data_IF_547724557368
#
_entry.id   IF_547724557368
#
_cell.length_a   1.000
_cell.length_b   1.000
_cell.length_c   1.000
_cell.angle_alpha   90.00
_cell.angle_beta   90.00
_cell.angle_gamma   90.00
#
_symmetry.space_group_name_H-M   'P 1'
#
loop_
_entity.id
_entity.type
_entity.pdbx_description
1 polymer ?
#
# COMPACT_ATOMS: atom_id res chain seq x y z
N UNK A 1 18.92 9.01 22.72
CA UNK A 1 19.18 8.05 21.81
C UNK A 1 20.64 8.13 21.27
N UNK A 2 21.70 7.66 21.62
CA UNK A 2 22.61 7.44 20.76
C UNK A 2 22.94 6.39 19.41
N UNK A 3 23.85 7.31 18.67
CA UNK A 3 23.63 6.07 17.74
C UNK A 3 25.38 5.65 17.03
N UNK A 4 25.26 4.73 17.51
CA UNK A 4 26.44 3.99 16.82
C UNK A 4 26.28 4.12 15.42
N UNK A 5 27.61 4.35 14.56
CA UNK A 5 27.99 4.52 13.25
C UNK A 5 28.30 3.37 12.88
N UNK A 6 27.65 2.03 12.47
CA UNK A 6 28.45 0.51 12.37
C UNK A 6 28.97 0.63 10.60
N UNK A 7 29.60 1.02 10.51
CA UNK A 7 30.09 1.34 8.76
C UNK A 7 30.25 -0.33 8.28
N UNK A 8 28.91 -0.67 8.32
CA UNK A 8 28.72 -1.90 7.25
C UNK A 8 28.06 -1.84 6.17
N UNK A 9 28.45 -2.57 5.12
CA UNK A 9 27.74 -2.36 3.90
C UNK A 9 26.69 -2.49 3.73
N UNK A 10 26.42 -1.07 3.37
CA UNK A 10 24.19 -0.61 2.95
C UNK A 10 23.58 -1.71 3.51
N UNK A 11 23.11 -1.76 4.78
CA UNK A 11 22.48 -2.92 5.55
C UNK A 11 20.53 -2.50 4.98
N UNK A 12 19.96 -3.14 4.37
CA UNK A 12 18.76 -3.00 4.01
C UNK A 12 17.84 -3.11 5.21
N UNK A 13 17.63 -1.95 5.15
CA UNK A 13 16.43 -1.77 5.98
C UNK A 13 14.89 -2.24 6.03
N UNK A 14 13.89 -2.95 6.37
CA UNK A 14 12.86 -3.60 6.41
C UNK A 14 12.11 -2.56 7.23
N UNK A 15 10.67 -2.39 6.35
CA UNK A 15 10.33 -1.26 7.13
C UNK A 15 8.46 -2.19 6.83
N UNK A 16 7.36 -2.18 7.51
CA UNK A 16 6.35 -2.53 7.90
C UNK A 16 5.50 -1.17 8.06
N UNK A 17 4.75 -1.04 7.22
CA UNK A 17 3.86 -0.02 6.80
C UNK A 17 2.57 -1.15 7.11
N UNK A 18 1.54 -0.26 7.67
CA UNK A 18 -0.07 -0.65 8.25
C UNK A 18 -0.66 0.49 8.00
N UNK A 19 -1.68 0.00 6.81
CA UNK A 19 -2.76 1.02 6.53
C UNK A 19 -4.59 0.72 6.96
N UNK A 20 -5.10 1.27 7.91
CA UNK A 20 -6.40 1.16 7.96
C UNK A 20 -7.68 1.13 6.88
N UNK A 21 -8.54 0.77 6.38
CA UNK A 21 -9.37 0.75 5.37
C UNK A 21 -10.40 0.39 5.67
N UNK A 22 -11.83 1.22 5.39
CA UNK A 22 -13.14 0.34 5.74
C UNK A 22 -13.65 0.24 4.03
N UNK A 23 -13.99 -1.13 3.66
CA UNK A 23 -14.44 -1.68 2.60
C UNK A 23 -15.74 -2.16 2.56
N UNK A 24 -16.29 -2.02 2.22
CA UNK A 24 -17.87 -3.17 2.28
C UNK A 24 -18.63 -3.07 3.71
N UNK A 25 -18.35 -2.20 4.41
CA UNK A 25 -18.78 -2.64 6.11
C UNK A 25 -18.00 -3.34 7.06
N UNK A 26 -16.86 -3.40 6.33
CA UNK A 26 -15.58 -4.34 6.73
C UNK A 26 -14.06 -3.13 7.01
N UNK A 27 -13.88 -3.47 7.84
CA UNK A 27 -12.34 -2.50 8.37
C UNK A 27 -11.08 -4.08 7.65
N UNK A 28 -10.43 -3.44 7.35
CA UNK A 28 -9.39 -3.95 6.42
C UNK A 28 -7.99 -3.64 7.23
N UNK A 29 -6.99 -4.44 7.16
CA UNK A 29 -5.69 -3.88 7.17
C UNK A 29 -5.01 -4.05 6.35
N UNK A 30 -4.08 -3.34 5.62
CA UNK A 30 -2.79 -3.73 4.81
C UNK A 30 -1.31 -3.88 5.12
N UNK A 31 -1.10 -5.09 5.37
CA UNK A 31 0.25 -4.71 5.95
C UNK A 31 1.14 -4.82 4.44
N UNK A 32 2.51 -3.59 4.16
CA UNK A 32 3.18 -4.08 3.58
C UNK A 32 4.70 -3.58 3.73
N UNK A 33 5.39 -4.48 3.19
CA UNK A 33 6.53 -4.86 3.79
C UNK A 33 7.54 -4.10 2.91
N UNK A 34 8.38 -3.40 2.83
CA UNK A 34 9.13 -2.43 2.13
C UNK A 34 10.60 -2.88 2.18
N UNK A 35 11.57 -3.15 1.53
CA UNK A 35 12.90 -3.10 1.37
C UNK A 35 13.83 -2.08 1.00
N UNK A 36 14.26 -0.85 2.21
CA UNK A 36 14.74 -0.32 1.60
C UNK A 36 16.42 -0.04 1.14
N UNK A 37 16.79 -0.45 0.55
CA UNK A 37 18.17 -0.26 0.01
C UNK A 37 19.45 0.69 -0.58
N UNK A 38 20.28 0.96 -0.73
CA UNK A 38 21.14 2.30 -0.90
C UNK A 38 22.55 1.73 -1.63
N UNK A 39 22.39 0.99 -2.95
CA UNK A 39 23.31 0.07 -3.69
C UNK A 39 24.06 1.37 -3.91
N UNK A 40 24.26 2.10 -4.56
CA UNK A 40 24.52 3.17 -5.10
C UNK A 40 24.80 4.84 -4.46
N UNK A 41 24.11 4.67 -3.16
CA UNK A 41 23.60 5.91 -2.34
C UNK A 41 22.42 6.24 -2.40
N UNK A 42 21.73 5.88 -3.33
CA UNK A 42 20.18 6.32 -3.80
C UNK A 42 19.27 5.62 -3.16
N UNK A 43 18.30 6.15 -2.75
CA UNK A 43 17.60 5.25 -1.53
C UNK A 43 16.42 4.47 -2.66
N UNK A 44 16.78 3.55 -3.05
CA UNK A 44 16.03 2.47 -3.40
C UNK A 44 14.61 1.55 -2.79
N UNK A 45 13.52 1.90 -3.03
CA UNK A 45 12.38 0.91 -2.11
C UNK A 45 11.43 0.15 -3.07
N UNK A 46 11.44 -1.22 -2.26
CA UNK A 46 11.11 -2.33 -3.07
C UNK A 46 10.03 -2.55 -2.30
N UNK A 47 8.76 -3.14 -2.61
CA UNK A 47 7.89 -3.64 -2.00
C UNK A 47 8.18 -5.23 -2.08
N UNK A 48 8.04 -6.09 -0.57
CA UNK A 48 8.73 -7.30 -0.69
C UNK A 48 7.24 -7.82 -0.88
N UNK A 49 6.24 -7.79 0.22
CA UNK A 49 5.44 -8.43 0.54
C UNK A 49 3.79 -8.01 0.94
N UNK A 50 2.99 -7.88 0.40
CA UNK A 50 1.82 -7.94 1.05
C UNK A 50 0.71 -8.49 1.35
N UNK A 51 0.16 -7.95 2.53
CA UNK A 51 -1.03 -8.95 3.08
C UNK A 51 -2.26 -8.13 4.11
N UNK A 52 -3.64 -9.46 3.49
CA UNK A 52 -4.39 -8.02 3.66
C UNK A 52 -5.22 -8.87 5.03
N UNK A 53 -5.26 -8.16 6.38
CA UNK A 53 -6.43 -8.60 7.19
C UNK A 53 -7.96 -8.04 7.47
N UNK A 54 -8.52 -8.83 7.74
CA UNK A 54 -9.96 -7.74 8.12
C UNK A 54 -10.02 -8.35 9.77
N UNK A 55 -10.38 -6.89 10.27
CA UNK A 55 -11.27 -7.18 11.56
C UNK A 55 -11.98 -8.11 12.00
N UNK A 56 -11.74 -8.83 13.14
CA UNK A 56 -13.10 -9.81 13.20
C UNK A 56 -13.05 -9.23 15.48
N UNK A 57 -14.00 -9.97 15.85
CA UNK A 57 -14.05 -9.39 17.21
C UNK A 57 -13.05 -9.98 18.03
N UNK A 58 -12.29 -8.38 18.08
CA UNK A 58 -10.91 -8.30 19.22
C UNK A 58 -9.43 -8.89 18.31
N UNK A 59 -9.63 -9.62 16.75
CA UNK A 59 -8.34 -9.94 16.37
C UNK A 59 -8.33 -9.36 14.64
N UNK A 60 -7.16 -9.18 14.32
CA UNK A 60 -6.89 -9.63 12.62
C UNK A 60 -6.74 -10.98 12.08
N UNK A 61 -7.83 -11.34 11.19
CA UNK A 61 -7.67 -12.63 10.64
C UNK A 61 -7.22 -12.53 8.97
N UNK A 62 -6.35 -13.12 8.60
CA UNK A 62 -5.55 -13.15 7.11
C UNK A 62 -6.84 -13.12 6.08
N UNK A 63 -7.02 -12.22 5.37
CA UNK A 63 -8.20 -12.50 4.41
C UNK A 63 -8.20 -13.61 3.58
N UNK A 64 -9.13 -14.25 2.97
CA UNK A 64 -9.20 -15.38 2.52
C UNK A 64 -9.62 -15.30 0.64
N UNK A 65 -10.31 -13.87 0.54
CA UNK A 65 -10.98 -13.96 -0.34
C UNK A 65 -10.28 -12.30 -0.80
N UNK A 66 -10.86 -12.15 -2.39
CA UNK A 66 -9.78 -10.58 -2.67
C UNK A 66 -11.35 -9.96 -2.37
N UNK A 67 -10.84 -8.22 -2.93
CA UNK A 67 -11.72 -7.22 -2.67
C UNK A 67 -12.27 -7.27 -3.86
N UNK A 68 -12.63 -8.15 -4.82
CA UNK A 68 -13.90 -8.13 -5.54
C UNK A 68 -13.96 -7.14 -6.78
N UNK A 69 -15.15 -6.02 -6.54
CA UNK A 69 -15.25 -5.22 -7.70
C UNK A 69 -14.42 -3.64 -6.54
N UNK A 70 -13.68 -4.21 -5.86
CA UNK A 70 -13.40 -2.83 -5.38
C UNK A 70 -11.81 -2.77 -5.18
N UNK A 71 -11.22 -1.80 -5.37
CA UNK A 71 -9.67 -1.65 -5.22
C UNK A 71 -9.55 -0.35 -3.92
N UNK A 72 -8.26 -0.91 -3.46
CA UNK A 72 -8.05 0.35 -2.17
C UNK A 72 -6.81 1.15 -2.22
N UNK A 73 -7.03 2.25 -2.20
CA UNK A 73 -5.88 3.35 -2.49
C UNK A 73 -5.37 3.45 -0.71
N UNK A 74 -4.06 3.09 -0.44
CA UNK A 74 -3.45 3.25 0.70
C UNK A 74 -2.29 4.33 0.88
N UNK A 75 -2.09 4.92 2.13
CA UNK A 75 -0.89 5.85 1.89
C UNK A 75 -0.98 6.27 3.70
N UNK A 76 0.46 6.97 3.88
CA UNK A 76 0.30 7.69 5.03
C UNK A 76 -0.27 8.15 5.99
N UNK A 77 -1.51 8.78 4.69
CA UNK A 77 -2.49 9.82 5.31
C UNK A 77 -3.58 9.61 4.96
N UNK A 78 -3.85 8.77 4.34
CA UNK A 78 -5.52 8.25 3.77
C UNK A 78 -5.22 7.06 3.22
N UNK A 79 -6.70 6.07 3.65
CA UNK A 79 -6.86 4.80 2.96
C UNK A 79 -8.26 5.07 2.37
N UNK A 80 -9.05 4.57 0.87
CA UNK A 80 -10.10 4.77 0.81
C UNK A 80 -10.12 3.48 -0.14
N UNK A 81 -11.65 2.73 0.10
CA UNK A 81 -12.12 1.61 -0.97
C UNK A 81 -13.09 2.21 -2.18
N UNK A 82 -12.73 1.74 -3.37
CA UNK A 82 -13.52 2.87 -4.42
C UNK A 82 -13.61 1.51 -5.18
N UNK A 83 -14.68 1.49 -5.78
CA UNK A 83 -15.61 0.83 -7.02
C UNK A 83 -14.54 0.62 -7.98
N UNK A 84 -14.42 -0.52 -8.56
CA UNK A 84 -13.26 -1.01 -10.11
C UNK A 84 -14.31 0.20 -10.88
N UNK A 85 -15.09 0.05 -10.96
CA UNK A 85 -16.51 0.75 -11.73
C UNK A 85 -16.33 2.22 -12.11
N UNK A 86 -14.88 2.92 -10.87
CA UNK A 86 -14.89 4.19 -11.44
C UNK A 86 -13.53 4.32 -11.84
N UNK A 87 -13.67 4.88 -13.51
CA UNK A 87 -12.54 4.70 -14.16
C UNK A 87 -11.51 4.16 -14.57
N UNK A 88 -10.42 3.93 -14.52
CA UNK A 88 -9.65 2.92 -15.11
C UNK A 88 -8.98 2.51 -13.77
N UNK A 89 -9.74 2.36 -12.57
CA UNK A 89 -9.28 1.33 -11.67
C UNK A 89 -9.58 -0.02 -11.81
N UNK A 90 -8.57 -0.81 -11.32
CA UNK A 90 -8.61 -1.81 -11.43
C UNK A 90 -9.18 -2.95 -10.34
N UNK A 91 -9.68 -3.72 -10.43
CA UNK A 91 -10.78 -4.28 -9.37
C UNK A 91 -9.55 -5.43 -8.78
N UNK A 92 -9.73 -6.11 -7.18
CA UNK A 92 -8.43 -6.34 -6.43
C UNK A 92 -7.68 -6.13 -6.66
N UNK A 93 -7.33 -4.79 -6.53
CA UNK A 93 -5.77 -3.96 -6.60
C UNK A 93 -5.64 -3.03 -5.22
N UNK A 94 -4.61 -3.06 -4.74
CA UNK A 94 -4.19 -2.00 -3.83
C UNK A 94 -2.79 -0.83 -4.62
N UNK A 95 -3.26 0.22 -5.03
CA UNK A 95 -2.64 1.32 -5.08
C UNK A 95 -1.64 1.86 -4.38
N UNK A 96 -0.50 2.04 -3.78
CA UNK A 96 0.35 2.62 -2.96
C UNK A 96 0.67 3.76 -3.11
N UNK A 97 -0.37 4.77 -2.79
CA UNK A 97 -0.37 6.70 -3.38
C UNK A 97 1.17 6.50 -3.13
N UNK A 98 1.44 6.66 -1.89
CA UNK A 98 3.29 7.29 -1.74
C UNK A 98 4.52 6.87 -3.04
N UNK A 99 4.43 5.69 -3.68
CA UNK A 99 5.01 4.94 -4.46
C UNK A 99 4.52 4.94 -5.62
N UNK A 100 3.35 5.13 -6.02
CA UNK A 100 2.54 5.02 -7.33
C UNK A 100 2.80 3.57 -7.83
N UNK A 101 2.97 2.43 -6.71
CA UNK A 101 2.85 0.85 -7.07
C UNK A 101 1.60 0.66 -6.88
N UNK A 102 1.19 -0.13 -7.53
CA UNK A 102 0.01 -1.12 -7.67
C UNK A 102 0.36 -2.79 -7.58
N UNK A 103 -0.43 -2.98 -6.10
CA UNK A 103 -0.74 -4.34 -6.35
C UNK A 103 -1.19 -5.44 -6.78
N UNK A 104 -1.72 -6.26 -7.17
CA UNK A 104 -2.79 -6.76 -7.91
C UNK A 104 -2.74 -8.13 -7.18
N UNK A 105 -3.82 -8.08 -6.06
CA UNK A 105 -4.11 -9.39 -5.18
C UNK A 105 -4.28 -10.78 -5.84
N UNK A 106 -4.83 -10.68 -6.79
CA UNK A 106 -5.27 -11.98 -7.92
C UNK A 106 -3.88 -12.95 -8.28
N UNK A 107 -2.97 -12.37 -8.82
CA UNK A 107 -1.41 -12.66 -9.34
C UNK A 107 -0.53 -12.51 -8.09
N UNK A 108 -0.81 -11.53 -7.07
CA UNK A 108 0.06 -11.52 -6.02
C UNK A 108 1.45 -10.78 -7.09
N UNK A 109 1.23 -9.89 -7.46
CA UNK A 109 2.32 -9.45 -8.16
C UNK A 109 2.36 -7.55 -7.77
N UNK A 110 3.15 -6.68 -7.70
CA UNK A 110 3.64 -5.23 -7.34
C UNK A 110 3.99 -5.00 -8.67
N UNK A 111 3.36 -3.89 -9.03
CA UNK A 111 3.78 -3.16 -10.55
C UNK A 111 5.03 -2.16 -9.97
N UNK A 112 6.29 -2.13 -10.74
CA UNK A 112 7.36 -0.80 -10.21
C UNK A 112 6.59 0.04 -9.46
N UNK A 113 7.77 0.60 -9.21
CA UNK A 113 7.53 1.96 -9.09
C UNK A 113 7.70 2.99 -9.80
N UNK A 114 6.46 3.89 -9.84
CA UNK A 114 5.99 5.12 -10.32
C UNK A 114 6.99 6.46 -10.47
N UNK A 115 7.15 6.47 -8.80
CA UNK A 115 7.53 7.74 -8.23
C UNK A 115 8.37 7.73 -7.17
N UNK A 116 9.67 7.67 -7.42
CA UNK A 116 10.64 7.73 -6.29
C UNK A 116 10.31 8.76 -5.23
N UNK A 117 9.29 9.44 -4.68
CA UNK A 117 8.98 10.51 -3.93
C UNK A 117 8.78 10.55 -2.79
N UNK A 118 9.48 11.16 -1.90
CA UNK A 118 8.76 11.25 -0.61
C UNK A 118 7.49 12.60 -0.75
N UNK A 119 6.35 11.90 -1.65
CA UNK A 119 5.42 13.13 -1.98
C UNK A 119 4.60 13.39 -0.35
N UNK A 120 5.08 14.46 0.30
CA UNK A 120 4.95 14.52 1.15
C UNK A 120 3.23 15.32 0.96
N UNK A 121 2.43 15.72 -0.12
CA UNK A 121 1.86 16.17 -0.11
C UNK A 121 0.42 16.09 -1.03
N UNK A 122 0.27 14.41 -1.64
CA UNK A 122 -1.02 14.62 -2.52
C UNK A 122 -2.31 13.86 -1.52
N UNK A 123 -3.13 14.34 -1.52
CA UNK A 123 -4.47 13.95 -1.24
C UNK A 123 -4.78 13.26 -2.39
N UNK A 124 -5.22 12.26 -3.13
CA UNK A 124 -6.07 11.85 -4.62
C UNK A 124 -7.13 12.54 -4.07
N UNK A 125 -7.62 13.50 -5.19
CA UNK A 125 -9.22 13.70 -5.05
C UNK A 125 -9.78 13.11 -6.64
N UNK A 126 -10.28 11.70 -5.95
CA UNK A 126 -11.85 11.03 -6.51
C UNK A 126 -12.36 12.04 -7.19
N UNK A 127 -12.80 12.00 -8.35
CA UNK A 127 -13.81 13.19 -8.77
C UNK A 127 -15.56 12.64 -8.41
N UNK A 128 -16.09 13.87 -8.02
CA UNK A 128 -17.64 12.88 -7.46
C UNK A 128 -18.40 12.16 -8.40
N UNK A 129 -19.12 10.92 -7.85
CA UNK A 129 -19.63 10.16 -8.33
C UNK A 129 -20.51 11.39 -9.79
N UNK A 130 -20.53 11.10 -11.09
CA UNK A 130 -21.73 11.54 -11.65
C UNK A 130 -23.19 10.83 -11.48
N UNK A 131 -23.53 11.30 -10.81
CA UNK A 131 -25.42 11.32 -10.74
C UNK A 131 -25.87 11.97 -12.10
N UNK A 132 -26.31 10.40 -13.00
CA UNK A 132 -26.98 10.84 -13.75
C UNK A 132 -28.48 10.71 -13.58
#
# INVERSE_FOLDING_TARGET
FDYVYDDAPSKALTSIFRYLVESRGKLLMVKHYMQLTAPNGLPTRFTCQVEVFEASAGAWVPMTDVLGDQALFVSMRFSKSVPASCGDVEKDSIYFVNTGEVFNMRSNTCSPVRWQASITFETWVFPPKLVV
#
